data_IF_545973678184
#
_entry.id   IF_545973678184
#
_cell.length_a   1.000
_cell.length_b   1.000
_cell.length_c   1.000
_cell.angle_alpha   90.00
_cell.angle_beta   90.00
_cell.angle_gamma   90.00
#
_symmetry.space_group_name_H-M   'P 1'
#
loop_
_entity.id
_entity.type
_entity.pdbx_description
1 polymer ?
#
# COMPACT_ATOMS: atom_id res chain seq x y z
N UNK A 1 52.45 -9.35 -70.45
CA UNK A 1 51.64 -9.68 -71.42
C UNK A 1 50.58 -10.36 -70.82
N UNK A 2 49.29 -9.76 -71.88
CA UNK A 2 47.93 -10.20 -72.03
C UNK A 2 47.08 -10.34 -70.83
N UNK A 3 46.41 -8.97 -71.07
CA UNK A 3 44.77 -8.84 -71.61
C UNK A 3 43.74 -9.22 -70.62
N UNK A 4 43.07 -8.23 -70.16
CA UNK A 4 41.56 -7.80 -70.65
C UNK A 4 40.65 -9.04 -70.89
N UNK A 5 39.60 -8.58 -69.66
CA UNK A 5 38.37 -8.61 -70.22
C UNK A 5 37.30 -8.16 -69.54
N UNK A 6 36.79 -6.95 -69.97
CA UNK A 6 34.96 -5.91 -69.72
C UNK A 6 34.16 -6.99 -69.39
N UNK A 7 33.35 -7.02 -68.34
CA UNK A 7 31.98 -6.97 -68.67
C UNK A 7 31.36 -6.21 -67.29
N UNK A 8 30.53 -5.13 -68.30
CA UNK A 8 29.62 -4.47 -67.60
C UNK A 8 28.60 -5.14 -67.28
N UNK A 9 27.70 -5.42 -66.04
CA UNK A 9 26.34 -5.86 -66.02
C UNK A 9 25.50 -4.60 -65.37
N UNK A 10 24.69 -3.89 -65.81
CA UNK A 10 24.03 -3.20 -64.94
C UNK A 10 23.00 -3.93 -64.37
N UNK A 11 22.24 -3.42 -63.34
CA UNK A 11 21.21 -4.14 -62.76
C UNK A 11 20.71 -3.71 -61.30
N UNK A 12 19.89 -2.80 -61.45
CA UNK A 12 18.64 -2.52 -60.29
C UNK A 12 19.10 -1.82 -58.66
N UNK A 13 18.79 -0.92 -59.17
CA UNK A 13 18.39 0.24 -58.34
C UNK A 13 17.05 -0.75 -57.14
N UNK A 14 17.23 -1.32 -55.65
CA UNK A 14 16.39 -1.63 -54.79
C UNK A 14 16.26 -0.53 -54.11
N UNK A 15 15.12 0.27 -54.33
CA UNK A 15 14.51 1.16 -53.57
C UNK A 15 14.42 0.51 -51.79
N UNK A 16 14.92 0.74 -50.70
CA UNK A 16 14.30 0.15 -49.55
C UNK A 16 13.78 1.13 -49.29
N UNK A 17 12.46 1.35 -48.95
CA UNK A 17 11.48 2.40 -48.30
C UNK A 17 11.80 1.81 -47.07
N UNK A 18 12.55 2.55 -46.12
CA UNK A 18 12.69 2.75 -44.21
C UNK A 18 11.04 3.21 -44.22
N UNK A 19 10.11 1.69 -43.32
CA UNK A 19 9.42 1.96 -42.83
C UNK A 19 9.70 2.65 -41.93
N UNK A 20 9.40 3.92 -41.19
CA UNK A 20 9.52 4.57 -40.26
C UNK A 20 8.23 3.89 -39.33
N UNK A 21 8.25 2.83 -38.86
CA UNK A 21 7.33 2.88 -37.83
C UNK A 21 7.04 3.22 -36.77
N UNK A 22 5.82 4.09 -36.68
CA UNK A 22 5.65 5.43 -35.64
C UNK A 22 5.68 4.04 -34.43
N UNK A 23 6.95 3.97 -33.78
CA UNK A 23 6.19 3.93 -32.16
C UNK A 23 5.18 4.32 -31.05
N UNK A 24 4.03 4.14 -31.68
CA UNK A 24 3.01 5.15 -30.98
C UNK A 24 2.28 3.83 -30.51
N UNK A 25 2.73 2.84 -29.83
CA UNK A 25 2.74 2.08 -28.88
C UNK A 25 3.05 2.02 -27.74
N UNK A 26 3.84 2.82 -27.36
CA UNK A 26 4.22 2.84 -26.32
C UNK A 26 2.71 2.86 -25.26
N UNK A 27 2.19 1.76 -24.78
CA UNK A 27 0.98 1.66 -24.28
C UNK A 27 1.13 2.50 -23.15
N UNK A 28 0.05 3.65 -22.82
CA UNK A 28 -0.08 3.93 -21.72
C UNK A 28 0.06 3.35 -20.55
N UNK A 29 0.92 2.78 -19.54
CA UNK A 29 0.65 1.69 -18.86
C UNK A 29 -0.70 2.25 -18.13
N UNK A 30 -1.16 1.52 -18.14
CA UNK A 30 -2.99 1.78 -17.31
C UNK A 30 -2.66 2.11 -15.98
N UNK A 31 -3.19 3.20 -15.62
CA UNK A 31 -2.96 3.57 -14.18
C UNK A 31 -3.99 3.29 -13.91
N UNK A 32 -3.84 1.63 -13.45
CA UNK A 32 -4.85 0.73 -12.63
C UNK A 32 -4.41 1.50 -11.37
N UNK A 33 -5.25 1.75 -10.70
CA UNK A 33 -5.74 1.97 -9.05
C UNK A 33 -5.00 2.83 -8.16
N UNK A 34 -4.38 4.15 -8.64
CA UNK A 34 -3.84 4.65 -7.85
C UNK A 34 -4.52 5.09 -6.47
N UNK A 35 -5.96 5.09 -6.37
CA UNK A 35 -6.50 5.40 -5.16
C UNK A 35 -7.76 4.15 -4.78
N UNK A 36 -6.68 3.01 -4.68
CA UNK A 36 -8.01 2.30 -4.19
C UNK A 36 -7.66 1.76 -2.68
N UNK A 37 -8.01 1.36 -1.72
CA UNK A 37 -8.24 1.46 -0.48
C UNK A 37 -6.99 0.53 0.17
N UNK A 38 -6.24 1.34 0.84
CA UNK A 38 -4.86 1.35 2.03
C UNK A 38 -5.06 0.94 2.92
N UNK A 39 -4.65 -0.42 3.39
CA UNK A 39 -4.38 -1.04 4.79
C UNK A 39 -2.97 -1.45 5.19
N UNK A 40 -2.93 -0.54 6.44
CA UNK A 40 -1.79 -0.97 7.29
C UNK A 40 -2.03 -1.35 8.29
N UNK A 41 -1.08 -2.05 9.11
CA UNK A 41 -0.94 -2.77 10.23
C UNK A 41 0.27 -2.38 11.15
N UNK A 42 -0.20 -1.93 12.15
CA UNK A 42 0.87 -1.12 13.52
C UNK A 42 0.58 -1.84 14.05
N UNK A 43 2.24 -2.90 14.56
CA UNK A 43 2.06 -3.46 15.53
C UNK A 43 2.88 -2.84 16.68
N UNK A 44 2.25 -2.86 18.09
CA UNK A 44 2.82 -2.83 19.29
C UNK A 44 3.73 -3.71 19.86
N UNK A 45 4.38 -3.25 20.93
CA UNK A 45 5.14 -3.91 22.02
C UNK A 45 3.89 -4.60 23.07
N UNK A 46 4.30 -6.18 23.84
CA UNK A 46 3.50 -6.65 24.74
C UNK A 46 2.90 -5.06 25.97
N UNK A 47 1.80 -5.28 26.29
CA UNK A 47 0.76 -4.35 27.34
C UNK A 47 1.31 -2.69 26.97
N UNK A 48 1.51 -2.49 25.66
CA UNK A 48 1.74 -0.85 25.36
C UNK A 48 0.78 -0.52 23.96
N UNK A 49 0.40 0.39 24.21
CA UNK A 49 -0.32 1.38 23.23
C UNK A 49 0.94 2.62 22.14
N UNK A 50 1.86 2.13 22.61
CA UNK A 50 3.25 3.72 22.36
C UNK A 50 3.23 3.17 20.87
N UNK A 51 3.41 3.89 19.99
CA UNK A 51 3.79 3.86 18.49
C UNK A 51 5.39 3.97 18.42
N UNK A 52 5.78 3.25 17.91
CA UNK A 52 7.15 2.39 17.80
C UNK A 52 7.73 3.76 16.30
N UNK A 53 9.06 3.94 16.44
CA UNK A 53 9.75 4.94 15.41
C UNK A 53 8.93 4.22 13.93
N UNK A 54 9.57 2.83 13.48
CA UNK A 54 9.17 2.33 12.60
C UNK A 54 7.96 2.31 12.19
N UNK A 55 6.38 1.61 13.20
CA UNK A 55 5.45 1.99 12.76
C UNK A 55 4.94 3.64 12.50
N UNK A 56 5.47 4.70 13.20
CA UNK A 56 5.78 6.17 12.48
C UNK A 56 6.00 6.26 11.29
N UNK A 57 7.30 5.09 10.90
CA UNK A 57 7.58 5.44 9.31
C UNK A 57 6.48 5.16 8.11
N UNK A 58 6.05 3.44 8.80
CA UNK A 58 4.58 3.16 7.93
C UNK A 58 3.27 3.73 8.03
N UNK A 59 3.18 4.65 8.94
CA UNK A 59 1.99 5.37 9.21
C UNK A 59 1.95 6.88 8.04
N UNK A 60 3.59 7.25 8.18
CA UNK A 60 4.14 8.37 7.25
C UNK A 60 3.59 8.28 5.61
N UNK A 61 4.56 6.83 5.60
CA UNK A 61 4.29 6.53 3.67
C UNK A 61 2.75 6.18 3.51
N UNK A 62 2.05 4.98 4.49
CA UNK A 62 0.79 5.31 3.86
C UNK A 62 -0.25 6.31 3.33
N UNK A 63 0.22 7.72 4.47
CA UNK A 63 -0.16 8.87 4.82
C UNK A 63 0.07 9.70 3.12
N UNK A 64 1.52 9.27 3.10
CA UNK A 64 2.28 10.02 1.63
C UNK A 64 1.41 9.58 0.35
N UNK A 65 1.18 8.32 0.38
CA UNK A 65 0.42 7.45 -0.78
C UNK A 65 -0.97 7.91 -0.53
N UNK A 66 -1.97 8.29 0.35
CA UNK A 66 -3.22 8.60 0.54
C UNK A 66 -3.05 9.62 -0.14
N UNK A 67 -2.15 10.83 0.29
CA UNK A 67 -2.71 12.40 -0.45
C UNK A 67 -3.13 12.62 -1.51
N UNK A 68 -2.32 11.23 -2.68
CA UNK A 68 -2.33 11.77 -3.77
C UNK A 68 -4.17 11.46 -4.77
N UNK A 69 -4.87 11.18 -3.22
CA UNK A 69 -6.41 10.60 -3.39
C UNK A 69 -7.49 11.77 -2.77
N UNK A 70 -8.79 11.10 -3.16
CA UNK A 70 -9.42 12.30 -2.51
C UNK A 70 -9.88 10.70 -1.10
N UNK A 71 -9.71 11.52 0.41
CA UNK A 71 -9.97 10.16 1.46
C UNK A 71 -11.24 10.93 2.19
N UNK A 72 -12.31 9.99 1.56
CA UNK A 72 -13.66 10.19 2.45
C UNK A 72 -13.29 9.22 3.79
N UNK A 73 -12.88 8.58 4.40
CA UNK A 73 -12.98 7.90 5.55
C UNK A 73 -11.72 7.23 5.90
N UNK A 74 -11.60 6.90 7.14
CA UNK A 74 -10.40 5.76 7.53
C UNK A 74 -10.85 5.17 8.85
N UNK A 75 -10.53 4.00 8.55
CA UNK A 75 -11.03 2.96 9.57
C UNK A 75 -10.22 2.51 10.25
N UNK A 76 -9.81 2.98 11.70
CA UNK A 76 -9.01 2.73 12.76
C UNK A 76 -9.70 1.26 13.64
N UNK A 77 -8.90 -0.21 13.80
CA UNK A 77 -9.23 -1.09 14.39
C UNK A 77 -8.15 -1.77 15.36
N UNK A 78 -8.31 -1.64 16.68
CA UNK A 78 -7.42 -1.96 17.76
C UNK A 78 -7.52 -3.46 18.31
N UNK A 79 -6.78 -4.09 17.87
CA UNK A 79 -6.48 -5.43 18.53
C UNK A 79 -5.62 -6.06 19.43
N UNK A 80 -5.89 -6.95 20.18
CA UNK A 80 -5.29 -7.61 21.36
C UNK A 80 -4.65 -9.15 20.87
N UNK A 81 -3.91 -9.70 21.87
CA UNK A 81 -3.46 -11.27 21.53
C UNK A 81 -4.39 -11.86 22.76
N UNK A 82 -4.24 -13.28 22.87
CA UNK A 82 -4.98 -13.60 24.24
C UNK A 82 -4.68 -13.69 25.11
N UNK A 83 -3.65 -13.12 25.44
CA UNK A 83 -3.17 -13.12 26.91
C UNK A 83 -3.22 -12.33 27.82
N UNK A 84 -3.83 -12.83 29.37
CA UNK A 84 -4.49 -11.72 30.21
C UNK A 84 -5.81 -11.60 30.28
N UNK A 85 -6.67 -10.88 30.71
CA UNK A 85 -7.69 -10.46 30.92
C UNK A 85 -8.36 -9.90 29.93
N UNK A 86 -9.67 -10.36 29.13
CA UNK A 86 -10.42 -10.06 27.93
C UNK A 86 -11.09 -8.60 28.24
N UNK A 87 -11.57 -7.79 29.64
CA UNK A 87 -11.81 -6.73 29.46
C UNK A 87 -10.45 -5.79 29.08
N UNK A 88 -9.49 -6.10 30.13
CA UNK A 88 -7.90 -5.89 29.83
C UNK A 88 -7.69 -5.53 28.85
N UNK A 89 -7.59 -7.22 27.44
CA UNK A 89 -7.20 -6.93 26.37
C UNK A 89 -8.43 -5.94 25.30
N UNK A 90 -9.87 -6.23 25.78
CA UNK A 90 -10.44 -5.09 25.35
C UNK A 90 -10.26 -3.85 25.27
N UNK A 91 -9.48 -2.78 26.54
CA UNK A 91 -9.05 -1.52 26.85
C UNK A 91 -8.36 -0.95 26.33
N UNK A 92 -6.97 -2.02 26.07
CA UNK A 92 -6.14 -1.81 25.47
C UNK A 92 -6.09 -1.91 24.04
N UNK A 93 -6.76 -2.56 23.35
CA UNK A 93 -7.19 -2.39 21.88
C UNK A 93 -7.88 -0.99 21.70
N UNK A 94 -8.62 -0.66 22.41
CA UNK A 94 -9.41 0.66 22.34
C UNK A 94 -8.33 1.92 22.40
N UNK A 95 -7.58 2.07 23.50
CA UNK A 95 -6.23 2.73 23.60
C UNK A 95 -5.39 2.93 22.49
N UNK A 96 -5.07 1.51 21.66
CA UNK A 96 -4.20 1.34 20.77
C UNK A 96 -5.00 1.82 19.11
N UNK A 97 -5.86 1.87 19.22
CA UNK A 97 -7.00 2.26 18.35
C UNK A 97 -6.70 3.53 18.17
N UNK A 98 -7.26 4.50 19.52
CA UNK A 98 -7.08 6.34 19.74
C UNK A 98 -5.26 6.48 19.34
N UNK A 99 -4.56 5.99 20.11
CA UNK A 99 -2.75 6.32 19.55
C UNK A 99 -2.76 6.45 17.91
N UNK A 100 -3.52 5.73 16.87
CA UNK A 100 -2.98 5.24 15.75
C UNK A 100 -4.01 6.36 15.31
N UNK A 101 -5.66 6.82 15.38
CA UNK A 101 -5.87 8.06 14.95
C UNK A 101 -5.19 9.03 15.77
N UNK A 102 -5.20 10.11 16.94
CA UNK A 102 -4.64 10.36 16.73
C UNK A 102 -3.19 10.89 15.84
N UNK A 103 -2.32 9.66 15.63
CA UNK A 103 -1.33 10.18 14.84
C UNK A 103 -1.72 10.21 13.15
N UNK A 104 -2.68 9.57 12.44
CA UNK A 104 -3.43 9.89 11.80
C UNK A 104 -3.50 11.35 11.53
N UNK A 105 -4.40 11.54 12.50
CA UNK A 105 -4.60 13.43 12.23
C UNK A 105 -3.73 14.11 12.21
N UNK A 106 -2.60 13.96 13.25
CA UNK A 106 -0.83 14.83 12.85
C UNK A 106 -0.40 14.79 11.77
N UNK A 107 -0.92 13.55 10.80
CA UNK A 107 -0.14 13.48 9.57
C UNK A 107 -1.24 14.74 8.39
N UNK A 108 -1.93 15.31 8.77
CA UNK A 108 -3.14 16.00 8.22
C UNK A 108 -4.11 15.92 7.59
N UNK A 109 -4.77 14.63 8.42
CA UNK A 109 -6.41 14.12 8.08
C UNK A 109 -6.80 14.24 9.12
N UNK A 110 -7.68 16.12 9.59
CA UNK A 110 -8.00 16.00 10.31
C UNK A 110 -9.31 16.35 10.02
N UNK A 111 -9.73 16.41 8.63
CA UNK A 111 -11.12 16.44 8.42
C UNK A 111 -11.99 15.10 7.55
N UNK A 112 -11.32 14.10 7.87
CA UNK A 112 -11.70 13.38 7.39
C UNK A 112 -12.69 12.64 8.71
N UNK A 113 -13.49 11.58 8.32
CA UNK A 113 -14.22 10.88 8.76
C UNK A 113 -13.38 9.78 9.32
N UNK A 114 -13.56 9.13 11.09
CA UNK A 114 -12.65 8.37 11.43
C UNK A 114 -14.12 7.26 12.31
N UNK A 115 -13.73 6.38 11.83
CA UNK A 115 -14.14 4.47 12.45
C UNK A 115 -13.52 4.22 12.92
N UNK A 116 -13.70 4.42 15.02
CA UNK A 116 -12.83 3.85 15.36
C UNK A 116 -13.66 2.76 15.56
N UNK A 117 -13.17 1.13 15.76
CA UNK A 117 -13.11 0.31 16.93
C UNK A 117 -11.93 -0.56 17.59
N UNK A 118 -12.64 -1.18 18.31
CA UNK A 118 -11.79 -2.40 19.08
C UNK A 118 -12.48 -3.66 19.31
N UNK A 119 -11.43 -5.00 18.84
CA UNK A 119 -12.51 -6.32 19.03
C UNK A 119 -11.26 -6.97 20.38
N UNK A 120 -10.52 -6.44 21.12
CA UNK A 120 -9.75 -6.99 22.26
C UNK A 120 -8.97 -8.21 21.43
N UNK A 121 -9.71 -9.10 21.92
CA UNK A 121 -8.19 -10.39 22.04
C UNK A 121 -9.57 -11.35 20.71
N UNK A 122 -10.97 -10.90 20.06
CA UNK A 122 -11.35 -11.61 19.31
C UNK A 122 -10.80 -12.29 18.27
N UNK A 123 -10.66 -13.41 17.97
CA UNK A 123 -9.75 -14.38 16.87
C UNK A 123 -8.38 -14.07 17.25
N UNK A 124 -7.79 -14.25 18.33
CA UNK A 124 -6.71 -13.87 18.93
C UNK A 124 -6.21 -15.51 18.74
N UNK A 125 -6.88 -16.63 18.48
CA UNK A 125 -6.73 -17.78 18.72
C UNK A 125 -6.66 -18.01 17.70
N UNK A 126 -6.11 -19.70 17.07
CA UNK A 126 -6.40 -20.09 15.99
C UNK A 126 -7.97 -21.40 15.88
N UNK A 127 -8.35 -21.89 14.82
CA UNK A 127 -9.67 -22.97 15.84
C UNK A 127 -8.72 -24.07 16.52
N UNK A 128 -7.71 -24.22 16.04
CA UNK A 128 -6.72 -25.18 16.94
C UNK A 128 -6.57 -25.20 18.50
N UNK A 129 -6.66 -23.96 18.50
CA UNK A 129 -6.13 -23.21 20.05
C UNK A 129 -5.25 -22.34 20.11
N UNK A 130 -4.06 -22.25 18.84
CA UNK A 130 -3.16 -22.16 19.06
C UNK A 130 -3.47 -19.86 19.17
N UNK A 131 -2.40 -19.14 19.78
CA UNK A 131 -1.60 -17.89 20.14
C UNK A 131 -1.67 -17.07 18.57
N UNK A 132 -2.18 -16.02 18.64
CA UNK A 132 -1.80 -15.45 17.53
C UNK A 132 -1.23 -14.10 17.69
N UNK A 133 0.12 -14.04 18.28
CA UNK A 133 1.05 -12.90 18.80
C UNK A 133 0.80 -11.43 17.71
N UNK A 134 0.64 -11.71 16.41
CA UNK A 134 0.73 -11.02 15.60
C UNK A 134 -0.90 -10.03 15.63
N UNK A 135 -1.42 -10.50 16.67
CA UNK A 135 -3.16 -9.57 17.01
C UNK A 135 -2.28 -8.47 18.07
N UNK A 136 -1.44 -7.96 18.54
CA UNK A 136 -1.13 -6.60 18.71
C UNK A 136 -0.66 -5.71 18.00
N UNK A 137 -2.01 -5.11 17.31
CA UNK A 137 -1.60 -4.35 16.30
C UNK A 137 -3.24 -3.05 16.48
N UNK A 138 -2.85 -2.09 15.40
CA UNK A 138 -3.97 -2.00 14.97
C UNK A 138 -4.11 -1.91 14.02
N UNK A 139 -4.94 -2.25 12.70
CA UNK A 139 -5.12 -1.74 11.22
C UNK A 139 -5.90 -0.72 11.38
N UNK A 140 -5.25 -0.24 9.80
CA UNK A 140 -5.53 1.46 9.40
C UNK A 140 -6.12 1.28 8.41
N UNK A 141 -7.30 1.59 8.02
CA UNK A 141 -7.75 1.58 6.19
C UNK A 141 -7.93 3.16 5.62
N UNK A 142 -7.41 3.50 4.59
CA UNK A 142 -7.67 4.76 4.36
C UNK A 142 -8.92 4.14 2.96
N UNK A 143 -9.78 4.82 3.42
CA UNK A 143 -11.11 4.88 2.15
C UNK A 143 -10.29 5.53 0.93
N UNK A 144 -9.76 5.41 -0.13
CA UNK A 144 -9.26 6.02 -1.23
C UNK A 144 -10.13 6.30 -2.58
N UNK A 145 -10.22 7.42 -3.07
CA UNK A 145 -10.99 7.35 -4.34
C UNK A 145 -10.28 8.47 -5.19
N UNK A 146 -10.23 8.30 -6.71
CA UNK A 146 -9.83 9.25 -7.44
C UNK A 146 -10.20 10.78 -7.64
N UNK A 147 -9.31 11.86 -7.58
CA UNK A 147 -9.83 13.35 -7.65
C UNK A 147 -10.68 13.61 -9.00
#
# INVERSE_FOLDING_TARGET
>A
MNRLSKLTVLGAAALMLSGCGTLSGLGRAKQSNACQDLTVSIYFKRDSEAITREAQAVLRGAGDLARGCALGQVDVTGLADSMGDPDVNLALSRRRADTVRKAVERLGFVTVNFQVGAVGERGAVTPAGDDRPLRRRADVTFHLKPR
#
